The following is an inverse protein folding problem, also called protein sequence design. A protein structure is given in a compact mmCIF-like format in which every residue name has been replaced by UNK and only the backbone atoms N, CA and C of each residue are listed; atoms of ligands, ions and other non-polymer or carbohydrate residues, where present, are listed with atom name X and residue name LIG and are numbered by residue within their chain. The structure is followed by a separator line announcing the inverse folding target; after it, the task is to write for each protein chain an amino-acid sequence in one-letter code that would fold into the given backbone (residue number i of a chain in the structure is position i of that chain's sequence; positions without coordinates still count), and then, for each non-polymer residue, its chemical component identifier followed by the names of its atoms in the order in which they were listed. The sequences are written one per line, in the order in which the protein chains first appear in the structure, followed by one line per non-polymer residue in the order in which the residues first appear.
data_IF_547593005756
#
_entry.id   IF_547593005756
#
_cell.length_a   1.000
_cell.length_b   1.000
_cell.length_c   1.000
_cell.angle_alpha   90.00
_cell.angle_beta   90.00
_cell.angle_gamma   90.00
#
_symmetry.space_group_name_H-M   'P 1'
#
loop_
_entity.id
_entity.type
_entity.pdbx_description
1 polymer ?
#
# COMPACT_ATOMS: atom_id res chain seq x y z
N UNK A 1 -1.41 -56.09 -7.06
CA UNK A 1 -2.78 -55.19 -6.86
C UNK A 1 -2.08 -53.64 -5.69
N UNK A 2 -2.04 -52.95 -6.68
CA UNK A 2 -1.51 -51.27 -5.98
C UNK A 2 -2.83 -50.75 -5.44
N UNK A 3 -2.75 -50.58 -4.17
CA UNK A 3 -3.60 -50.18 -3.74
C UNK A 3 -3.64 -48.35 -3.50
N UNK A 4 -5.03 -47.34 -3.84
CA UNK A 4 -5.25 -46.26 -4.09
C UNK A 4 -4.79 -45.22 -2.91
N UNK A 5 -4.06 -44.42 -3.71
CA UNK A 5 -3.68 -43.33 -2.28
C UNK A 5 -4.67 -42.72 -1.70
N UNK A 6 -5.54 -42.54 -0.66
CA UNK A 6 -6.37 -41.99 -0.32
C UNK A 6 -5.92 -40.43 0.06
N UNK A 7 -6.74 -39.18 -0.90
CA UNK A 7 -6.30 -37.79 -0.27
C UNK A 7 -7.38 -37.75 1.14
N UNK A 8 -6.28 -37.74 1.84
CA UNK A 8 -6.93 -36.80 3.42
C UNK A 8 -7.22 -35.57 3.14
N UNK A 9 -7.79 -34.69 3.14
CA UNK A 9 -8.82 -33.73 3.53
C UNK A 9 -8.10 -33.33 4.61
N UNK A 10 -7.52 -32.11 4.97
CA UNK A 10 -7.16 -31.51 6.32
C UNK A 10 -8.50 -31.10 6.91
N UNK A 11 -9.42 -31.47 7.49
CA UNK A 11 -10.71 -31.26 8.13
C UNK A 11 -10.27 -30.99 9.70
N UNK A 12 -10.81 -29.94 10.01
CA UNK A 12 -11.39 -29.16 11.07
C UNK A 12 -10.53 -29.83 12.45
N UNK A 13 -9.52 -28.56 12.97
CA UNK A 13 -9.07 -28.39 14.31
C UNK A 13 -10.13 -28.64 15.41
N UNK A 14 -10.55 -29.39 16.08
CA UNK A 14 -11.33 -29.12 17.43
C UNK A 14 -10.34 -29.10 18.55
N UNK A 15 -10.92 -27.88 18.81
CA UNK A 15 -9.86 -26.86 19.97
C UNK A 15 -10.68 -27.72 21.37
N UNK A 16 -10.15 -28.72 21.73
CA UNK A 16 -11.14 -29.15 22.99
C UNK A 16 -10.32 -30.39 23.77
N UNK A 17 -9.14 -29.93 24.16
CA UNK A 17 -8.97 -30.93 25.21
C UNK A 17 -6.90 -30.83 25.77
N UNK A 18 -7.24 -30.06 26.69
CA UNK A 18 -5.66 -29.86 27.18
C UNK A 18 -4.72 -30.92 27.21
N UNK A 19 -4.02 -31.88 26.72
CA UNK A 19 -3.14 -32.65 26.39
C UNK A 19 -1.74 -32.15 26.74
N UNK A 20 -0.85 -31.99 27.32
CA UNK A 20 -0.20 -31.73 28.14
C UNK A 20 1.47 -32.13 27.56
N UNK A 21 1.77 -33.04 26.53
CA UNK A 21 2.54 -33.10 25.55
C UNK A 21 2.11 -34.14 24.54
N UNK A 22 0.94 -33.36 23.76
CA UNK A 22 0.79 -34.03 22.55
C UNK A 22 1.23 -33.22 21.45
N UNK A 23 1.73 -34.09 20.59
CA UNK A 23 2.20 -33.40 19.09
C UNK A 23 1.03 -32.81 18.21
N UNK A 24 1.18 -31.75 18.32
CA UNK A 24 0.45 -30.95 16.98
C UNK A 24 0.49 -31.33 15.79
N UNK A 25 1.00 -31.95 15.20
CA UNK A 25 1.06 -33.19 13.65
C UNK A 25 0.48 -34.18 14.02
N UNK A 26 0.80 -34.86 14.70
CA UNK A 26 0.36 -36.51 14.71
C UNK A 26 -0.82 -37.15 15.85
N UNK A 27 -1.07 -36.35 16.51
CA UNK A 27 -1.86 -36.71 17.97
C UNK A 27 -0.90 -37.47 18.91
N UNK A 28 0.13 -38.18 18.63
CA UNK A 28 0.77 -38.80 19.56
C UNK A 28 1.75 -37.69 20.56
N UNK A 29 0.87 -38.54 21.94
CA UNK A 29 1.67 -38.25 23.40
C UNK A 29 2.55 -38.72 24.24
N UNK A 30 3.16 -37.84 24.86
CA UNK A 30 4.73 -38.30 25.31
C UNK A 30 4.75 -37.99 26.29
N UNK A 31 5.69 -39.16 27.69
CA UNK A 31 5.34 -39.11 29.19
C UNK A 31 6.18 -37.38 29.48
N UNK A 32 6.90 -37.36 28.31
CA UNK A 32 7.84 -36.18 28.93
C UNK A 32 7.84 -34.83 27.89
N UNK A 33 7.82 -33.58 28.13
CA UNK A 33 8.30 -32.30 27.13
C UNK A 33 9.30 -32.89 26.45
N UNK A 34 10.66 -33.28 26.68
CA UNK A 34 11.95 -33.59 26.16
C UNK A 34 11.52 -34.45 24.75
N UNK A 35 10.97 -35.50 25.13
CA UNK A 35 10.50 -36.66 24.05
C UNK A 35 9.45 -36.05 23.24
N UNK A 36 8.76 -35.20 23.45
CA UNK A 36 8.21 -34.51 22.58
C UNK A 36 8.33 -33.49 21.74
N UNK A 37 9.35 -32.89 22.38
CA UNK A 37 10.21 -31.95 21.59
C UNK A 37 11.46 -32.95 20.28
N UNK A 38 11.88 -33.75 21.21
CA UNK A 38 12.81 -34.33 20.35
C UNK A 38 12.26 -34.83 18.76
N UNK A 39 10.89 -35.59 19.22
CA UNK A 39 9.84 -36.36 18.14
C UNK A 39 9.62 -35.37 17.24
N UNK A 40 9.22 -33.93 17.46
CA UNK A 40 8.85 -32.89 17.07
C UNK A 40 10.15 -32.35 15.55
N UNK A 41 10.98 -32.48 16.16
CA UNK A 41 12.48 -31.75 15.73
C UNK A 41 12.51 -33.59 14.29
N UNK A 42 12.59 -34.86 14.93
CA UNK A 42 13.84 -35.23 14.04
C UNK A 42 12.52 -36.15 13.62
N UNK A 43 11.85 -37.22 14.18
CA UNK A 43 10.65 -38.10 14.20
C UNK A 43 9.26 -38.01 13.75
N UNK A 44 8.71 -36.83 13.47
CA UNK A 44 7.09 -36.58 13.21
C UNK A 44 7.08 -36.61 11.45
N UNK A 45 6.74 -38.29 11.02
CA UNK A 45 6.53 -37.82 10.07
C UNK A 45 5.42 -36.60 9.23
N UNK A 46 4.57 -36.51 9.90
CA UNK A 46 3.51 -35.58 9.90
C UNK A 46 3.94 -34.38 9.27
N UNK A 47 5.21 -33.91 10.17
CA UNK A 47 5.04 -32.38 10.39
C UNK A 47 6.56 -32.36 8.80
N UNK A 48 6.85 -33.00 9.08
CA UNK A 48 7.96 -33.12 7.45
C UNK A 48 7.28 -32.96 6.21
N UNK A 49 6.06 -34.21 6.38
CA UNK A 49 5.37 -33.79 5.22
C UNK A 49 4.56 -32.26 5.34
N UNK A 50 3.94 -31.91 6.06
CA UNK A 50 3.69 -30.56 6.16
C UNK A 50 4.36 -29.56 5.29
N UNK A 51 5.67 -29.38 5.87
CA UNK A 51 6.96 -28.58 5.67
C UNK A 51 7.24 -28.49 4.09
N UNK A 52 7.14 -29.92 3.68
CA UNK A 52 7.17 -30.13 2.21
C UNK A 52 6.27 -29.81 1.28
N UNK A 53 5.24 -29.62 1.80
CA UNK A 53 4.25 -29.30 1.15
C UNK A 53 4.26 -27.42 1.11
N UNK A 54 4.36 -26.79 2.71
CA UNK A 54 4.35 -25.14 2.59
C UNK A 54 5.78 -25.10 1.42
N UNK A 55 7.10 -25.65 1.57
CA UNK A 55 7.87 -25.30 0.31
C UNK A 55 7.78 -25.26 -0.77
N UNK A 56 6.82 -25.80 -1.31
CA UNK A 56 6.50 -26.56 -2.55
C UNK A 56 5.59 -25.32 -3.19
N UNK A 57 4.39 -24.64 -2.24
CA UNK A 57 3.96 -23.62 -2.52
C UNK A 57 4.25 -22.69 -1.91
N UNK A 58 5.38 -22.30 -1.54
CA UNK A 58 6.37 -21.41 -1.01
C UNK A 58 6.82 -21.11 -2.53
N UNK A 59 7.54 -21.94 -2.93
CA UNK A 59 8.46 -22.10 -4.46
C UNK A 59 7.25 -21.92 -5.67
N UNK A 60 6.55 -22.09 -5.37
CA UNK A 60 5.22 -21.74 -6.77
C UNK A 60 4.77 -20.25 -6.54
N UNK A 61 4.59 -19.87 -5.54
CA UNK A 61 4.39 -18.71 -5.15
C UNK A 61 5.08 -17.16 -5.53
N UNK A 62 6.73 -17.68 -5.47
CA UNK A 62 8.17 -16.94 -6.18
C UNK A 62 7.79 -17.06 -7.15
N UNK A 63 7.71 -18.27 -7.76
CA UNK A 63 7.85 -18.21 -9.47
C UNK A 63 6.41 -17.54 -9.75
N UNK A 64 5.05 -17.39 -9.55
CA UNK A 64 4.17 -16.49 -10.02
C UNK A 64 4.69 -15.18 -9.47
N UNK A 65 4.61 -14.66 -8.40
CA UNK A 65 5.22 -13.09 -8.51
C UNK A 65 6.06 -13.05 -9.56
N UNK A 66 7.37 -13.46 -9.92
CA UNK A 66 8.48 -13.14 -10.72
C UNK A 66 7.59 -13.36 -12.28
N UNK A 67 6.79 -14.44 -12.31
CA UNK A 67 6.11 -13.92 -13.58
C UNK A 67 5.67 -12.79 -13.39
N UNK A 68 4.52 -12.25 -12.37
CA UNK A 68 4.03 -11.24 -12.68
C UNK A 68 4.65 -9.42 -12.15
N UNK A 69 5.93 -9.63 -11.88
CA UNK A 69 6.78 -8.94 -12.15
C UNK A 69 7.21 -8.48 -13.51
N UNK A 70 7.63 -9.58 -14.26
CA UNK A 70 7.88 -10.11 -15.95
C UNK A 70 6.23 -8.94 -16.28
N UNK A 71 5.15 -9.46 -16.36
CA UNK A 71 4.16 -8.62 -16.47
C UNK A 71 3.63 -7.47 -16.19
N UNK A 72 4.11 -6.75 -15.08
CA UNK A 72 3.85 -5.35 -14.98
C UNK A 72 5.04 -4.76 -15.84
N UNK A 73 5.91 -5.20 -16.11
CA UNK A 73 6.91 -4.53 -16.65
C UNK A 73 6.95 -4.19 -18.03
N UNK A 74 6.30 -4.58 -18.56
CA UNK A 74 5.86 -5.74 -19.86
C UNK A 74 4.70 -4.33 -20.04
N UNK A 75 3.87 -4.66 -19.32
CA UNK A 75 2.76 -3.80 -19.56
C UNK A 75 3.29 -2.00 -18.95
N UNK A 76 3.82 -1.60 -18.14
CA UNK A 76 4.35 -0.22 -18.23
C UNK A 76 5.33 -0.20 -20.01
N UNK A 77 6.41 -0.87 -20.29
CA UNK A 77 6.70 -0.51 -21.68
C UNK A 77 5.25 -0.46 -22.75
N UNK A 78 4.65 -1.06 -22.87
CA UNK A 78 3.69 -0.93 -23.61
C UNK A 78 2.61 0.52 -23.44
N UNK A 79 2.43 0.60 -21.97
CA UNK A 79 2.03 1.93 -21.89
C UNK A 79 2.47 3.22 -22.07
N UNK A 80 4.23 3.25 -22.13
CA UNK A 80 5.23 4.29 -22.55
C UNK A 80 4.80 3.98 -23.98
N UNK A 81 5.30 2.82 -24.64
CA UNK A 81 4.39 3.04 -26.00
C UNK A 81 3.07 2.89 -27.06
N UNK A 82 2.73 3.42 -26.01
CA UNK A 82 1.06 3.41 -27.02
C UNK A 82 0.61 4.78 -27.25
N UNK A 83 0.71 5.19 -28.00
CA UNK A 83 0.29 6.72 -28.23
C UNK A 83 -1.21 7.14 -27.75
N UNK A 84 -1.12 8.27 -26.77
CA UNK A 84 -2.15 8.58 -25.91
C UNK A 84 -3.00 9.64 -27.10
N UNK A 85 -4.21 8.20 -27.53
CA UNK A 85 -5.12 9.02 -28.28
C UNK A 85 -6.06 10.13 -27.33
N UNK A 86 -5.53 11.55 -27.25
CA UNK A 86 -6.44 12.41 -27.07
C UNK A 86 -7.58 12.35 -27.85
N UNK A 87 -8.54 12.82 -27.74
CA UNK A 87 -9.56 13.35 -27.86
C UNK A 87 -9.30 14.79 -28.24
N UNK A 88 -8.88 15.47 -29.08
CA UNK A 88 -8.69 16.67 -29.26
C UNK A 88 -10.23 17.65 -29.96
N UNK A 89 -11.02 18.11 -29.94
CA UNK A 89 -11.72 18.43 -30.27
C UNK A 89 -11.27 19.97 -30.69
N UNK A 90 -10.24 20.20 -31.69
CA UNK A 90 -10.02 21.65 -31.87
C UNK A 90 -10.58 22.34 -32.81
N UNK A 91 -11.01 23.17 -33.17
CA UNK A 91 -11.36 24.01 -34.16
C UNK A 91 -10.22 24.61 -34.36
N UNK A 92 -10.30 24.52 -35.52
CA UNK A 92 -8.96 25.02 -36.75
C UNK A 92 -9.04 26.66 -36.71
N UNK A 93 -7.93 27.08 -36.76
CA UNK A 93 -7.48 28.24 -37.42
C UNK A 93 -5.69 28.03 -37.47
N UNK A 94 -5.20 28.03 -38.50
CA UNK A 94 -4.26 28.13 -39.62
C UNK A 94 -3.09 28.79 -38.95
N UNK A 95 -1.99 27.71 -38.40
CA UNK A 95 -0.61 28.73 -39.00
C UNK A 95 0.53 27.59 -39.21
N UNK A 96 1.07 27.00 -40.11
CA UNK A 96 2.19 26.04 -39.87
C UNK A 96 3.56 26.64 -38.87
N UNK A 97 3.93 26.07 -38.26
CA UNK A 97 5.13 26.03 -38.00
C UNK A 97 5.68 24.46 -36.83
N UNK A 98 6.86 23.89 -38.00
CA UNK A 98 7.08 22.96 -37.86
C UNK A 98 8.20 23.12 -36.48
N UNK A 99 7.40 22.59 -35.56
CA UNK A 99 8.90 22.33 -33.96
C UNK A 99 8.21 20.92 -33.35
N UNK A 100 9.13 19.65 -33.86
CA UNK A 100 8.70 18.31 -32.79
C UNK A 100 8.74 18.83 -31.50
N UNK A 101 8.20 19.50 -30.96
CA UNK A 101 8.52 19.19 -29.00
C UNK A 101 7.26 18.60 -29.07
N UNK A 102 7.58 17.35 -28.63
CA UNK A 102 6.38 16.64 -27.89
C UNK A 102 5.67 16.78 -26.70
N UNK A 103 5.00 18.09 -26.38
CA UNK A 103 4.92 19.28 -25.28
C UNK A 103 3.34 18.45 -24.67
N UNK A 104 3.61 17.14 -23.80
CA UNK A 104 2.40 16.65 -23.53
C UNK A 104 1.35 17.79 -22.59
N UNK A 105 0.30 18.06 -23.22
CA UNK A 105 -0.34 19.07 -22.40
C UNK A 105 -0.80 17.86 -21.02
N UNK A 106 -1.00 17.91 -20.09
CA UNK A 106 -1.47 17.11 -18.76
C UNK A 106 -2.36 18.45 -18.39
N UNK A 107 -3.60 17.90 -18.34
CA UNK A 107 -4.77 18.77 -17.15
C UNK A 107 -4.33 18.37 -15.98
N UNK A 108 -4.35 19.22 -14.93
CA UNK A 108 -4.03 19.00 -14.00
C UNK A 108 -5.44 18.96 -13.26
N UNK A 109 -5.96 17.84 -12.20
CA UNK A 109 -6.90 17.78 -11.45
C UNK A 109 -6.83 19.22 -10.23
N UNK A 110 -8.37 19.77 -10.39
CA UNK A 110 -8.79 20.55 -9.33
C UNK A 110 -8.30 20.25 -7.88
N UNK A 111 -6.95 21.07 -7.01
CA UNK A 111 -7.22 20.53 -5.46
C UNK A 111 -8.60 20.30 -5.15
N UNK A 112 -8.45 18.71 -4.24
CA UNK A 112 -9.84 18.72 -3.83
C UNK A 112 -10.68 16.91 -4.63
N UNK A 113 -10.32 17.48 -5.85
CA UNK A 113 -10.83 16.44 -6.98
C UNK A 113 -9.75 15.72 -7.52
N UNK A 114 -8.61 15.16 -6.64
CA UNK A 114 -7.98 13.95 -7.36
C UNK A 114 -8.27 12.47 -7.84
N UNK A 115 -8.03 12.03 -8.74
CA UNK A 115 -8.13 10.75 -9.39
C UNK A 115 -7.54 9.81 -8.30
N UNK A 116 -8.59 9.58 -7.44
CA UNK A 116 -7.82 8.21 -6.53
C UNK A 116 -8.31 6.69 -6.97
N UNK A 117 -8.70 6.41 -8.01
CA UNK A 117 -9.23 5.12 -8.98
C UNK A 117 -8.36 4.12 -8.53
N UNK A 118 -6.97 4.72 -8.54
CA UNK A 118 -5.60 3.64 -9.14
C UNK A 118 -5.02 3.13 -7.57
N UNK A 119 -5.68 3.87 -6.60
CA UNK A 119 -5.24 3.62 -4.73
C UNK A 119 -6.16 2.56 -4.30
N UNK A 120 -5.64 1.08 -4.07
CA UNK A 120 -6.20 -0.03 -4.14
C UNK A 120 -6.20 -0.16 -2.57
N UNK A 121 -6.96 -0.97 -1.92
CA UNK A 121 -6.90 -1.48 -0.27
C UNK A 121 -5.59 -2.30 -0.40
N UNK A 122 -5.17 -3.24 -0.53
CA UNK A 122 -4.04 -3.47 -0.75
C UNK A 122 -2.99 -2.43 -0.62
N UNK A 123 -2.64 -1.75 -1.39
CA UNK A 123 -1.70 -0.38 -1.45
C UNK A 123 -1.84 0.32 0.41
N UNK A 124 -2.86 0.67 0.72
CA UNK A 124 -3.33 1.06 1.88
C UNK A 124 -2.69 0.22 2.85
N UNK A 125 -3.48 -0.53 3.15
CA UNK A 125 -2.87 -1.57 3.94
C UNK A 125 -1.24 -2.11 4.13
N UNK A 126 -0.80 -2.29 3.03
CA UNK A 126 0.93 -2.01 2.96
C UNK A 126 1.37 -0.87 3.86
N UNK A 127 0.63 0.30 3.35
CA UNK A 127 1.13 1.30 4.48
C UNK A 127 0.90 1.31 5.93
N UNK A 128 -0.04 1.31 6.12
CA UNK A 128 -0.63 0.59 7.55
C UNK A 128 0.38 -0.36 8.30
N UNK A 129 1.49 -1.32 7.81
CA UNK A 129 2.05 -1.69 8.59
C UNK A 129 3.26 -1.38 8.92
N UNK A 130 3.40 0.17 8.52
CA UNK A 130 4.43 1.26 9.40
C UNK A 130 3.44 2.67 10.05
N UNK A 131 2.44 2.81 10.53
CA UNK A 131 1.07 3.53 10.82
C UNK A 131 1.43 5.02 10.67
N UNK A 132 2.58 5.23 11.30
CA UNK A 132 3.59 6.97 11.69
C UNK A 132 3.76 6.94 10.61
N UNK A 133 4.33 6.49 9.27
CA UNK A 133 4.39 6.63 8.07
C UNK A 133 3.49 6.68 7.22
N UNK A 134 2.56 6.17 7.25
CA UNK A 134 1.42 5.36 6.77
C UNK A 134 0.59 6.60 5.43
N UNK A 135 0.24 7.64 6.57
CA UNK A 135 0.13 9.14 6.36
C UNK A 135 1.05 10.01 5.08
N UNK A 136 2.17 10.00 5.18
CA UNK A 136 2.81 10.46 4.53
C UNK A 136 3.35 9.83 2.88
N UNK A 137 2.81 8.26 2.94
CA UNK A 137 3.20 7.80 2.03
C UNK A 137 1.80 6.93 1.26
N UNK A 138 0.75 7.45 1.98
CA UNK A 138 -0.16 7.56 1.19
C UNK A 138 -0.41 8.91 0.38
N UNK A 139 -0.45 10.54 0.73
CA UNK A 139 -0.40 11.76 0.19
C UNK A 139 0.73 11.67 -0.73
N UNK A 140 2.14 10.98 -1.14
CA UNK A 140 3.08 10.85 -1.70
C UNK A 140 2.37 10.08 -3.38
N UNK A 141 1.67 9.06 -2.53
CA UNK A 141 1.04 8.25 -3.75
C UNK A 141 -0.03 8.90 -4.39
N UNK A 142 -1.17 9.51 -3.65
CA UNK A 142 -1.93 10.87 -4.33
C UNK A 142 -1.33 11.93 -5.13
N UNK A 143 -0.65 12.51 -4.46
CA UNK A 143 -0.22 13.90 -5.15
C UNK A 143 1.20 13.89 -5.96
N UNK A 144 1.72 12.99 -6.04
CA UNK A 144 3.16 12.96 -6.38
C UNK A 144 3.81 11.81 -7.36
N UNK A 145 2.69 10.78 -7.56
CA UNK A 145 2.61 9.73 -8.41
C UNK A 145 3.08 9.81 -9.68
N UNK A 146 4.27 9.54 -10.03
CA UNK A 146 5.31 9.61 -11.41
C UNK A 146 4.18 8.92 -12.60
N UNK A 147 3.41 8.60 -12.47
CA UNK A 147 2.06 7.82 -13.47
C UNK A 147 0.77 8.97 -13.72
N UNK A 148 0.43 9.41 -12.62
CA UNK A 148 -0.31 10.07 -12.24
C UNK A 148 -0.32 11.67 -12.28
N UNK A 149 0.31 12.71 -12.69
CA UNK A 149 0.78 13.78 -13.06
C UNK A 149 -0.55 14.46 -13.30
N UNK A 150 -1.60 14.30 -13.36
CA UNK A 150 -2.70 15.02 -13.11
C UNK A 150 -3.21 15.58 -11.85
N UNK A 151 -2.68 14.70 -10.70
CA UNK A 151 -2.90 15.23 -9.45
C UNK A 151 -1.83 15.99 -8.90
N UNK A 152 -0.86 16.55 -9.44
CA UNK A 152 0.31 17.35 -9.12
C UNK A 152 0.08 18.42 -8.89
N UNK A 153 -1.21 18.98 -8.14
CA UNK A 153 -1.88 20.20 -8.12
C UNK A 153 -1.54 20.92 -6.68
N UNK A 154 -0.81 20.14 -5.97
CA UNK A 154 -0.13 21.23 -4.68
C UNK A 154 1.61 21.69 -4.79
N UNK A 155 1.91 23.02 -4.97
CA UNK A 155 3.24 23.20 -4.94
C UNK A 155 3.66 24.25 -3.42
N UNK A 156 4.52 23.73 -2.84
CA UNK A 156 5.49 24.69 -1.79
C UNK A 156 6.74 25.22 -2.64
N UNK A 157 6.67 26.59 -2.83
CA UNK A 157 8.04 26.61 -3.66
C UNK A 157 8.67 27.19 -2.56
N UNK A 158 8.71 28.02 -1.74
CA UNK A 158 9.51 28.33 -0.20
C UNK A 158 9.74 28.28 0.55
N UNK A 159 9.84 27.19 1.75
CA UNK A 159 9.42 26.38 3.28
C UNK A 159 9.26 27.63 3.88
N UNK A 160 9.87 29.18 4.02
CA UNK A 160 9.84 30.03 4.80
C UNK A 160 8.59 31.03 4.33
N UNK A 161 7.89 30.62 3.57
CA UNK A 161 6.80 31.69 3.31
C UNK A 161 5.53 30.46 3.27
N UNK A 162 4.86 31.79 4.13
CA UNK A 162 2.85 30.95 4.73
C UNK A 162 2.23 30.73 4.07
N UNK A 163 2.62 30.25 2.69
CA UNK A 163 1.73 30.14 1.67
C UNK A 163 1.88 29.06 0.61
N UNK A 164 0.94 28.10 0.28
CA UNK A 164 0.99 26.98 -0.47
C UNK A 164 0.10 27.22 -1.77
N UNK A 165 0.77 27.40 -3.27
CA UNK A 165 0.12 26.95 -4.21
C UNK A 165 -0.63 25.45 -4.43
N UNK A 166 -2.21 26.10 -4.92
CA UNK A 166 -2.75 24.70 -5.16
C UNK A 166 -3.67 24.72 -6.48
N UNK A 167 -4.15 23.65 -7.32
CA UNK A 167 -4.12 24.34 -8.49
C UNK A 167 -5.81 24.21 -8.67
N UNK A 168 -6.55 24.99 -8.64
CA UNK A 168 -8.39 24.88 -8.73
C UNK A 168 -8.88 26.17 -9.67
N UNK A 169 -10.01 25.45 -10.43
CA UNK A 169 -10.51 26.19 -11.27
C UNK A 169 -9.23 26.75 -12.77
N UNK A 170 -8.33 25.70 -12.60
CA UNK A 170 -7.91 25.68 -14.42
C UNK A 170 -6.79 27.46 -13.28
N UNK A 171 -6.40 27.49 -12.87
CA UNK A 171 -5.36 28.09 -12.14
C UNK A 171 -4.86 28.15 -10.96
N UNK A 172 -3.51 28.64 -10.51
CA UNK A 172 -2.96 28.18 -9.36
C UNK A 172 -3.00 29.70 -8.61
N UNK A 173 -3.64 28.82 -7.31
CA UNK A 173 -4.13 29.83 -6.24
C UNK A 173 -3.45 30.10 -4.74
N UNK A 174 -2.46 30.95 -4.14
CA UNK A 174 -2.45 31.17 -2.71
C UNK A 174 -2.73 30.59 -1.66
N UNK A 175 -2.77 29.68 -0.85
CA UNK A 175 -3.66 29.51 0.43
C UNK A 175 -2.41 29.34 1.31
N UNK A 176 -3.03 29.45 2.52
CA UNK A 176 -2.24 29.09 3.78
C UNK A 176 -1.72 27.72 3.79
N UNK A 177 -0.19 27.82 4.21
CA UNK A 177 0.42 26.23 4.01
C UNK A 177 -0.54 25.75 5.40
N UNK A 178 -0.62 25.88 5.97
CA UNK A 178 -1.11 24.96 7.68
C UNK A 178 -2.23 24.42 7.11
N UNK A 179 -3.44 25.58 6.58
CA UNK A 179 -4.85 25.12 6.43
C UNK A 179 -4.47 24.05 4.98
N UNK A 180 -3.83 23.82 3.84
CA UNK A 180 -3.46 22.67 3.21
C UNK A 180 -2.97 21.80 3.66
N UNK A 181 -2.00 22.07 4.60
CA UNK A 181 -1.49 20.76 5.34
C UNK A 181 -2.24 19.77 5.76
N UNK A 182 -3.15 20.71 6.62
CA UNK A 182 -4.43 20.40 7.44
C UNK A 182 -5.21 19.31 6.90
N UNK A 183 -5.98 20.08 5.82
CA UNK A 183 -6.60 19.57 4.84
C UNK A 183 -6.40 18.42 4.20
N UNK A 184 -5.07 18.22 3.37
CA UNK A 184 -4.70 16.96 3.38
C UNK A 184 -4.08 15.98 4.36
N UNK A 185 -3.66 15.92 5.12
CA UNK A 185 -3.87 15.32 6.49
C UNK A 185 -4.93 14.79 6.78
N UNK A 186 -6.19 15.38 6.94
CA UNK A 186 -7.36 14.59 7.63
C UNK A 186 -8.17 13.92 5.86
N UNK A 187 -7.93 14.46 5.23
CA UNK A 187 -8.67 13.81 3.87
C UNK A 187 -7.85 12.47 3.77
N UNK A 188 -6.17 12.45 4.43
CA UNK A 188 -5.56 11.15 3.87
C UNK A 188 -5.74 10.43 5.25
N UNK A 189 -6.07 10.61 6.62
CA UNK A 189 -6.67 9.97 7.40
C UNK A 189 -7.80 9.31 7.30
N UNK A 190 -8.96 9.89 6.54
CA UNK A 190 -10.09 9.24 5.69
C UNK A 190 -9.89 8.19 4.93
N UNK A 191 -9.03 8.42 3.85
CA UNK A 191 -9.03 7.43 2.99
C UNK A 191 -8.57 6.41 3.88
N UNK A 192 -7.12 6.36 4.56
CA UNK A 192 -6.41 5.12 5.81
C UNK A 192 -7.45 4.57 6.43
N UNK A 193 -8.23 5.11 6.93
CA UNK A 193 -9.66 4.76 8.26
C UNK A 193 -10.68 3.61 6.79
N UNK A 194 -10.80 4.70 5.84
CA UNK A 194 -12.06 3.64 4.64
C UNK A 194 -11.57 2.69 4.05
N UNK A 195 -9.90 2.52 3.76
CA UNK A 195 -9.51 0.75 3.62
C UNK A 195 -8.65 0.11 4.14
N UNK A 196 -8.80 0.66 5.51
CA UNK A 196 -7.98 -0.09 6.62
C UNK A 196 -9.34 -1.42 6.70
N UNK A 197 -8.25 -3.03 6.34
CA UNK A 197 -8.92 -4.25 6.61
C UNK A 197 -8.26 -4.12 7.62
N UNK A 198 -8.76 -4.72 8.96
CA UNK A 198 -8.31 -5.30 10.29
C UNK A 198 -7.73 -6.62 10.38
N UNK A 199 -8.86 -7.26 9.64
CA UNK A 199 -8.27 -8.70 9.31
C UNK A 199 -7.04 -9.08 8.72
N UNK A 200 -6.74 -8.15 7.97
CA UNK A 200 -5.20 -8.47 7.15
C UNK A 200 -3.98 -7.96 8.29
N UNK A 201 -4.07 -7.28 9.62
CA UNK A 201 -3.38 -6.70 10.42
C UNK A 201 -3.09 -7.74 11.66
N UNK A 202 -1.62 -7.50 12.08
CA UNK A 202 -1.93 -9.18 13.24
C UNK A 202 -2.25 -7.66 14.44
N UNK A 203 -3.08 -8.56 15.65
CA UNK A 203 -3.39 -7.75 17.23
C UNK A 203 -2.37 -6.74 17.15
N UNK A 204 -1.12 -6.91 17.00
CA UNK A 204 0.41 -5.84 17.41
C UNK A 204 -0.12 -4.63 16.50
N UNK A 205 -0.20 -4.80 15.24
CA UNK A 205 -0.35 -3.52 14.30
C UNK A 205 -1.46 -2.76 14.13
N UNK A 206 -3.03 -3.37 14.45
CA UNK A 206 -3.73 -2.84 15.00
C UNK A 206 -3.39 -2.13 15.92
N UNK A 207 -3.50 -2.76 17.18
CA UNK A 207 -2.73 -1.52 18.46
C UNK A 207 -2.19 -0.53 18.32
N UNK A 208 -1.29 -0.66 17.17
CA UNK A 208 -0.26 0.60 16.95
C UNK A 208 -0.71 1.66 15.97
N UNK A 209 -1.86 0.92 14.99
CA UNK A 209 -2.54 1.98 14.42
C UNK A 209 -3.86 3.05 15.30
N UNK A 210 -4.84 2.14 15.99
CA UNK A 210 -5.19 2.89 16.65
C UNK A 210 -4.47 3.46 18.15
N UNK A 211 -3.71 3.59 18.43
CA UNK A 211 -2.81 4.12 19.29
C UNK A 211 -2.36 5.94 18.51
N UNK A 212 -2.33 5.53 16.83
CA UNK A 212 -1.72 6.71 15.79
C UNK A 212 -3.08 6.64 15.94
N UNK A 213 -4.30 6.67 15.57
CA UNK A 213 -5.41 7.13 15.24
C UNK A 213 -5.75 7.93 16.81
N UNK A 214 -5.58 7.64 17.68
CA UNK A 214 -6.20 8.26 19.14
C UNK A 214 -4.86 9.27 19.36
N UNK A 215 -4.14 9.54 19.50
CA UNK A 215 -3.16 10.23 18.96
C UNK A 215 -3.17 11.49 18.27
N UNK A 216 -3.87 10.98 16.84
CA UNK A 216 -4.32 12.51 16.24
C UNK A 216 -5.48 13.19 16.52
N UNK A 217 -6.76 12.12 16.81
CA UNK A 217 -7.76 12.25 17.40
C UNK A 217 -8.09 13.33 18.88
N UNK A 218 -6.67 13.06 19.45
CA UNK A 218 -6.50 13.63 20.25
C UNK A 218 -5.59 14.97 20.24
N UNK A 219 -5.13 15.26 19.47
CA UNK A 219 -4.27 16.75 19.11
C UNK A 219 -3.01 16.25 19.81
N UNK A 220 -2.21 15.47 19.91
CA UNK A 220 -0.77 15.21 20.18
C UNK A 220 0.21 16.01 19.61
N UNK A 221 0.40 17.09 19.99
CA UNK A 221 1.10 18.19 19.62
C UNK A 221 2.69 17.67 18.93
N UNK A 222 3.45 16.59 19.43
CA UNK A 222 4.54 15.77 19.13
C UNK A 222 4.11 15.07 17.83
N UNK A 223 3.20 14.40 18.14
CA UNK A 223 2.42 14.02 16.40
C UNK A 223 2.38 14.61 15.24
N UNK A 224 1.30 16.04 15.79
CA UNK A 224 0.85 16.84 14.88
C UNK A 224 2.19 17.60 14.10
N UNK A 225 2.88 18.12 14.89
CA UNK A 225 4.18 18.86 14.24
C UNK A 225 5.22 17.95 13.37
N UNK A 226 4.94 16.86 13.66
CA UNK A 226 5.90 15.63 13.08
C UNK A 226 5.46 15.65 11.44
N UNK A 227 4.11 15.07 11.72
CA UNK A 227 3.49 15.11 10.64
C UNK A 227 3.38 16.17 9.91
N UNK A 228 3.12 17.08 10.26
CA UNK A 228 3.46 18.74 9.33
C UNK A 228 4.61 18.95 8.65
N UNK A 229 5.63 18.53 9.58
CA UNK A 229 6.57 18.64 8.79
C UNK A 229 6.91 17.63 7.61
N UNK A 230 6.89 16.49 7.91
CA UNK A 230 6.86 15.30 6.79
C UNK A 230 5.92 15.69 5.55
N UNK A 231 5.12 16.20 6.08
CA UNK A 231 4.10 16.36 5.01
C UNK A 231 4.47 17.55 3.92
N UNK A 232 5.10 18.82 4.87
CA UNK A 232 5.40 20.02 4.22
C UNK A 232 6.99 19.71 3.46
N UNK A 233 7.89 18.87 3.92
CA UNK A 233 8.74 18.12 3.38
C UNK A 233 8.79 17.45 2.03
N UNK A 234 7.81 16.82 2.03
CA UNK A 234 7.09 15.86 1.00
C UNK A 234 6.85 16.83 -0.02
N UNK A 235 5.85 17.61 0.11
CA UNK A 235 5.22 18.92 -0.89
C UNK A 235 6.46 19.53 -1.38
N UNK A 236 7.49 19.78 -0.78
CA UNK A 236 8.82 20.80 -1.39
C UNK A 236 9.83 20.02 -2.24
N UNK A 237 9.96 18.43 -1.21
CA UNK A 237 10.33 17.66 -2.60
C UNK A 237 10.35 16.85 -3.94
N UNK A 238 8.95 17.37 -3.77
CA UNK A 238 8.11 17.15 -5.50
C UNK A 238 7.39 18.44 -5.92
N UNK A 239 7.64 19.56 -5.48
CA UNK A 239 7.32 20.87 -6.19
C UNK A 239 8.03 20.74 -6.97
N UNK A 240 8.74 20.68 -8.35
CA UNK A 240 9.14 20.66 -9.38
C UNK A 240 8.33 22.16 -10.38
#
# INVERSE_FOLDING_TARGET
KKRPYSTFHCTEMHIGAHFENACIYCGKTFSRPFTLKRHMESSCKKQKCAVTELESEKTKLILENSKLEEKVKQLEIDLINKPSIVNTTINNTNNQINNQNNTQIININSYGNEDISYITSNQVNNYLEAPYTALPNLLKNIHFHPHHPENHNIKITNRREPYAKVFKDNKWLLKDKNEVIEDIRDKGKLLLDNYRDEDKHSKFKNTCYNEFSDKLENDDKELINKIFKDIELLILNNSI
#
